data_IF_931441087119
#
_entry.id   IF_931441087119
#
_cell.length_a   1.000
_cell.length_b   1.000
_cell.length_c   1.000
_cell.angle_alpha   90.00
_cell.angle_beta   90.00
_cell.angle_gamma   90.00
#
_symmetry.space_group_name_H-M   'P 1'
#
loop_
_entity.id
_entity.type
_entity.pdbx_description
1 polymer ?
#
# COMPACT_ATOMS: atom_id res chain seq x y z
N UNK A 1 13.21 -14.83 -11.13
CA UNK A 1 12.70 -13.53 -11.05
C UNK A 1 12.09 -13.95 -9.68
N UNK A 2 11.99 -13.93 -8.26
CA UNK A 2 11.69 -13.84 -7.43
C UNK A 2 10.07 -12.79 -7.50
N UNK A 3 9.02 -13.26 -7.63
CA UNK A 3 7.91 -12.57 -6.97
C UNK A 3 7.90 -11.55 -6.21
N UNK A 4 7.95 -10.18 -5.86
CA UNK A 4 7.63 -9.50 -4.78
C UNK A 4 6.14 -9.25 -4.42
N UNK A 5 6.14 -9.32 -2.86
CA UNK A 5 4.57 -9.74 -2.64
C UNK A 5 5.20 -7.79 -1.88
N UNK A 6 3.57 -7.51 -1.84
CA UNK A 6 3.10 -6.51 -1.40
C UNK A 6 1.85 -6.33 -0.73
N UNK A 7 1.90 -6.37 0.94
CA UNK A 7 0.86 -5.82 1.39
C UNK A 7 0.07 -4.71 1.12
N UNK A 8 -1.34 -4.29 0.84
CA UNK A 8 -2.44 -3.30 0.72
C UNK A 8 -3.40 -2.97 1.94
N UNK A 9 -2.86 -1.94 3.23
CA UNK A 9 -4.23 -1.88 3.86
C UNK A 9 -4.89 -0.56 3.40
N UNK A 10 -6.35 -1.17 3.86
CA UNK A 10 -7.32 -0.38 2.91
C UNK A 10 -8.62 0.06 3.91
N UNK A 11 -8.41 1.49 3.84
CA UNK A 11 -9.42 2.42 4.27
C UNK A 11 -10.47 2.49 3.50
N UNK A 12 -11.52 3.33 4.32
CA UNK A 12 -12.65 4.15 3.87
C UNK A 12 -13.04 5.18 4.51
N UNK A 13 -13.26 6.18 3.81
CA UNK A 13 -12.99 7.79 4.31
C UNK A 13 -14.03 7.88 4.37
N UNK A 14 -14.67 9.08 4.78
CA UNK A 14 -16.18 9.57 5.08
C UNK A 14 -16.85 9.32 4.23
N UNK A 15 -16.60 9.78 3.07
CA UNK A 15 -16.85 9.82 1.73
C UNK A 15 -17.45 8.46 0.92
N UNK A 16 -16.48 7.68 1.28
CA UNK A 16 -16.93 6.44 0.91
C UNK A 16 -15.41 6.45 -0.09
N UNK A 17 -14.37 6.93 -0.25
CA UNK A 17 -13.66 6.46 -0.92
C UNK A 17 -12.59 5.59 -0.48
N UNK A 18 -12.19 4.80 -0.73
CA UNK A 18 -11.03 4.00 -0.98
C UNK A 18 -9.93 4.14 -0.91
N UNK A 19 -8.86 4.43 0.38
CA UNK A 19 -7.64 4.37 0.60
C UNK A 19 -6.66 3.23 0.87
N UNK A 20 -5.32 3.52 0.21
CA UNK A 20 -4.32 2.15 -0.08
C UNK A 20 -3.41 2.83 0.49
N UNK A 21 -2.48 1.92 1.44
CA UNK A 21 -1.23 2.22 2.01
C UNK A 21 -0.52 0.97 1.56
N UNK A 22 0.78 1.17 0.50
CA UNK A 22 1.87 -0.26 1.51
C UNK A 22 2.51 0.18 2.52
N UNK A 23 2.70 -0.41 3.66
CA UNK A 23 3.57 -0.46 4.67
C UNK A 23 5.29 -0.58 4.35
N UNK A 24 5.04 -1.74 3.46
CA UNK A 24 6.67 -1.59 3.10
C UNK A 24 6.99 -0.96 1.69
N UNK A 25 6.99 0.02 1.79
CA UNK A 25 6.92 1.20 0.70
C UNK A 25 6.94 2.32 1.52
N UNK A 26 7.41 3.41 1.67
CA UNK A 26 7.72 4.30 2.35
C UNK A 26 7.22 5.62 1.51
N UNK A 27 5.89 6.20 2.21
CA UNK A 27 5.17 6.85 1.42
C UNK A 27 4.06 6.50 0.20
N UNK A 28 3.97 5.47 0.22
CA UNK A 28 3.15 4.72 -0.95
C UNK A 28 1.86 4.79 -0.80
N UNK A 29 1.18 5.71 -1.35
CA UNK A 29 -0.46 6.02 -1.37
C UNK A 29 -1.06 5.84 -2.18
N UNK A 30 -2.33 5.16 -2.08
CA UNK A 30 -3.42 5.71 -3.13
C UNK A 30 -4.51 5.29 -3.06
N UNK A 31 -6.02 5.84 -4.10
CA UNK A 31 -7.31 5.84 -3.85
C UNK A 31 -8.35 5.69 -5.08
N UNK A 32 -8.87 5.15 -4.40
CA UNK A 32 -10.34 4.95 -5.71
C UNK A 32 -11.76 4.74 -5.42
N UNK A 33 -12.28 4.87 -6.04
CA UNK A 33 -13.97 5.14 -5.71
C UNK A 33 -14.50 3.63 -5.73
N UNK A 34 -13.94 2.82 -6.25
CA UNK A 34 -14.12 1.34 -5.87
C UNK A 34 -12.55 0.74 -5.40
N UNK A 35 -12.73 -0.64 -4.66
CA UNK A 35 -11.66 -1.46 -4.84
C UNK A 35 -10.71 -1.81 -5.70
N UNK A 36 -11.51 -2.16 -6.67
CA UNK A 36 -10.79 -2.59 -8.20
C UNK A 36 -9.87 -1.29 -8.93
N UNK A 37 -10.22 -0.10 -8.40
CA UNK A 37 -10.05 1.10 -9.10
C UNK A 37 -8.54 1.55 -8.39
N UNK A 38 -8.88 1.08 -6.55
CA UNK A 38 -8.08 1.03 -5.65
C UNK A 38 -6.37 0.28 -5.83
N UNK A 39 -6.71 -1.30 -6.52
CA UNK A 39 -5.99 -1.72 -6.37
C UNK A 39 -5.08 -1.72 -8.58
N UNK A 40 -5.88 -1.10 -9.20
CA UNK A 40 -5.36 -0.52 -10.41
C UNK A 40 -4.45 0.29 -10.01
N UNK A 41 -4.62 1.93 -9.09
CA UNK A 41 -4.04 2.65 -9.04
C UNK A 41 -2.57 1.87 -8.00
N UNK A 42 -2.70 1.34 -7.07
CA UNK A 42 -2.30 0.44 -6.09
C UNK A 42 -1.03 0.08 -6.69
N UNK A 43 -1.30 -0.71 -8.07
CA UNK A 43 -0.19 -1.19 -8.90
C UNK A 43 1.00 -0.62 -9.50
N UNK A 44 0.13 0.77 -9.89
CA UNK A 44 0.87 1.96 -10.63
C UNK A 44 2.18 2.89 -9.59
N UNK A 45 1.49 2.81 -8.55
CA UNK A 45 2.40 3.78 -7.13
C UNK A 45 3.63 2.50 -6.80
N UNK A 46 3.27 1.50 -6.47
CA UNK A 46 4.12 0.54 -6.49
C UNK A 46 5.35 0.45 -7.26
N UNK A 47 5.01 0.32 -8.77
CA UNK A 47 5.90 0.63 -9.47
C UNK A 47 6.95 1.51 -9.52
N UNK A 48 6.11 2.73 -9.28
CA UNK A 48 6.70 4.02 -9.29
C UNK A 48 7.78 3.99 -7.83
N UNK A 49 7.41 3.95 -6.95
CA UNK A 49 7.96 3.92 -6.11
C UNK A 49 9.20 2.40 -6.01
N UNK A 50 9.06 1.75 -6.57
CA UNK A 50 10.27 0.40 -6.78
C UNK A 50 11.00 0.82 -7.85
N UNK A 51 11.11 2.00 -8.71
CA UNK A 51 12.29 2.66 -10.10
C UNK A 51 12.49 3.86 -9.13
N UNK A 52 12.04 4.58 -7.80
CA UNK A 52 12.84 5.14 -6.84
C UNK A 52 13.58 5.20 -5.90
N UNK A 53 13.83 3.57 -5.59
CA UNK A 53 14.61 2.91 -4.20
C UNK A 53 15.95 3.22 -4.93
N UNK A 54 17.08 4.26 -4.53
CA UNK A 54 18.20 4.21 -4.62
C UNK A 54 18.82 3.19 -3.24
N UNK A 55 18.21 3.30 -2.10
CA UNK A 55 18.41 2.32 -1.06
C UNK A 55 17.68 2.27 -0.15
N UNK A 56 16.69 2.14 0.97
CA UNK A 56 16.81 2.58 2.15
C UNK A 56 15.40 1.77 3.22
N UNK A 57 15.54 1.60 4.49
CA UNK A 57 15.10 0.75 5.60
C UNK A 57 14.52 -0.91 4.90
N UNK A 58 15.18 -1.63 6.44
CA UNK A 58 15.09 -2.81 6.41
C UNK A 58 14.20 -3.04 7.04
N UNK A 59 12.73 -2.56 7.74
CA UNK A 59 11.87 -2.77 7.99
C UNK A 59 10.80 -3.84 7.32
N UNK A 60 10.47 -5.15 8.27
CA UNK A 60 9.68 -5.99 7.43
C UNK A 60 8.49 -5.69 7.92
N UNK A 61 7.16 -6.35 6.97
CA UNK A 61 5.49 -6.20 7.35
C UNK A 61 5.34 -7.49 8.09
N UNK A 62 5.02 -7.36 9.51
CA UNK A 62 4.70 -8.84 10.13
C UNK A 62 3.14 -9.06 10.12
N UNK A 63 2.65 -7.74 10.33
CA UNK A 63 1.20 -8.01 9.97
C UNK A 63 0.36 -6.80 10.73
N UNK A 64 -0.70 -6.98 11.24
CA UNK A 64 -1.49 -6.01 12.14
C UNK A 64 -2.13 -6.98 13.08
N UNK A 65 -2.21 -5.99 14.13
CA UNK A 65 -2.55 -6.55 15.39
C UNK A 65 -3.52 -5.78 16.23
N UNK A 66 -5.11 -6.11 16.00
CA UNK A 66 -5.95 -5.30 16.70
C UNK A 66 -5.48 -5.48 18.17
N UNK A 67 -6.01 -4.28 19.32
CA UNK A 67 -5.72 -3.88 20.25
C UNK A 67 -7.23 -3.18 20.90
N UNK A 68 -7.68 -3.65 21.81
CA UNK A 68 -8.55 -3.16 22.67
C UNK A 68 -8.38 -2.37 23.57
N UNK A 69 -8.56 -1.40 23.97
CA UNK A 69 -8.88 -0.41 25.08
C UNK A 69 -10.52 -0.56 25.90
#
# INVERSE_FOLDING_TARGET
MKNKEFYVVIERDEDGIYIGEVPQLKACYSQGETIDELMRNMREVIELCLEAIEEESTTEFIGIQRVVI
#
